data_IF_014786807922
#
_entry.id   IF_014786807922
#
_cell.length_a   1.000
_cell.length_b   1.000
_cell.length_c   1.000
_cell.angle_alpha   90.00
_cell.angle_beta   90.00
_cell.angle_gamma   90.00
#
_symmetry.space_group_name_H-M   'P 1'
#
loop_
_entity.id
_entity.type
_entity.pdbx_description
1 polymer ?
#
# COMPACT_ATOMS: atom_id res chain seq x y z
N UNK A 1 10.34 13.91 -18.99
CA UNK A 1 9.71 12.81 -18.74
C UNK A 1 9.75 11.36 -20.28
N UNK A 2 10.29 10.53 -20.28
CA UNK A 2 10.10 10.13 -21.79
C UNK A 2 8.94 9.21 -21.95
N UNK A 3 8.88 8.69 -23.34
CA UNK A 3 7.09 8.12 -24.02
C UNK A 3 6.76 7.43 -22.89
N UNK A 4 7.37 6.50 -22.68
CA UNK A 4 6.96 5.26 -21.42
C UNK A 4 6.52 5.79 -20.40
N UNK A 5 7.12 6.72 -19.46
CA UNK A 5 6.60 7.16 -18.37
C UNK A 5 5.25 7.93 -18.21
N UNK A 6 5.13 9.18 -19.55
CA UNK A 6 3.64 9.85 -19.85
C UNK A 6 2.99 8.54 -20.24
N UNK A 7 3.18 7.48 -20.87
CA UNK A 7 1.98 6.58 -21.19
C UNK A 7 1.40 6.02 -20.01
N UNK A 8 2.42 5.36 -19.53
CA UNK A 8 2.37 5.02 -18.15
C UNK A 8 1.20 5.56 -17.11
N UNK A 9 1.86 6.80 -17.07
CA UNK A 9 0.83 7.63 -15.59
C UNK A 9 -0.25 8.37 -16.46
N UNK A 10 -0.60 8.13 -17.83
CA UNK A 10 -1.46 8.52 -18.64
C UNK A 10 -2.66 7.12 -18.64
N UNK A 11 -2.48 5.81 -18.94
CA UNK A 11 -3.08 4.87 -18.36
C UNK A 11 -3.28 4.74 -17.26
N UNK A 12 -2.42 4.78 -16.43
CA UNK A 12 -3.02 5.14 -14.87
C UNK A 12 -3.68 5.76 -14.41
N UNK A 13 -3.96 7.16 -14.80
CA UNK A 13 -4.77 8.23 -14.60
C UNK A 13 -6.07 7.34 -15.26
N UNK A 14 -6.47 7.17 -16.29
CA UNK A 14 -7.62 6.43 -17.29
C UNK A 14 -7.93 5.07 -16.34
N UNK A 15 -7.06 4.15 -15.63
CA UNK A 15 -7.96 3.23 -15.07
C UNK A 15 -8.24 3.71 -13.42
N UNK A 16 -7.68 4.26 -12.76
CA UNK A 16 -7.42 4.53 -11.25
C UNK A 16 -8.57 5.80 -11.65
N UNK A 17 -8.82 6.56 -11.93
CA UNK A 17 -9.18 7.63 -11.74
C UNK A 17 -10.62 7.90 -12.86
N UNK A 18 -10.95 7.17 -14.13
CA UNK A 18 -11.66 7.20 -15.15
C UNK A 18 -11.43 8.46 -16.15
N UNK A 19 -10.08 8.76 -15.88
CA UNK A 19 -9.78 10.41 -16.48
C UNK A 19 -9.74 9.61 -18.35
N UNK A 20 -10.00 10.60 -19.33
CA UNK A 20 -9.55 10.52 -20.60
C UNK A 20 -8.45 10.66 -21.26
N UNK A 21 -7.88 10.16 -21.22
CA UNK A 21 -6.45 10.65 -21.81
C UNK A 21 -6.11 10.11 -23.13
N UNK A 22 -4.97 10.70 -24.00
CA UNK A 22 -4.29 10.18 -25.36
C UNK A 22 -3.13 9.51 -25.23
N UNK A 23 -3.01 8.81 -25.79
CA UNK A 23 -1.49 7.76 -25.70
C UNK A 23 -0.89 8.14 -26.71
N UNK A 24 0.22 8.01 -27.12
CA UNK A 24 1.53 8.33 -27.88
C UNK A 24 1.78 6.88 -28.36
N UNK A 25 2.26 6.58 -29.69
CA UNK A 25 3.20 5.70 -29.81
C UNK A 25 4.00 4.58 -29.20
N UNK A 26 3.78 3.52 -29.22
CA UNK A 26 5.20 2.95 -28.94
C UNK A 26 5.58 1.58 -29.14
N UNK A 27 6.85 1.33 -29.46
CA UNK A 27 7.46 -0.10 -29.69
C UNK A 27 6.93 -0.85 -28.79
N UNK A 28 7.15 -1.92 -29.43
CA UNK A 28 6.93 -3.34 -28.90
C UNK A 28 7.47 -3.81 -27.41
N UNK A 29 8.70 -3.22 -27.76
CA UNK A 29 9.84 -3.19 -26.22
C UNK A 29 9.26 -2.31 -25.37
N UNK A 30 8.53 -1.40 -25.12
CA UNK A 30 8.41 -0.07 -24.94
C UNK A 30 7.26 -0.54 -23.77
N UNK A 31 6.45 -1.08 -24.60
CA UNK A 31 5.24 -2.12 -24.19
C UNK A 31 5.14 -3.14 -23.03
N UNK A 32 6.01 -3.89 -23.44
CA UNK A 32 6.51 -4.56 -22.87
C UNK A 32 7.11 -4.35 -21.31
N UNK A 33 8.20 -3.27 -21.85
CA UNK A 33 8.77 -3.15 -20.36
C UNK A 33 7.84 -2.12 -19.42
N UNK A 34 6.47 -1.55 -19.91
CA UNK A 34 5.46 -0.86 -19.34
C UNK A 34 4.77 -1.88 -18.58
N UNK A 35 4.27 -2.40 -19.32
CA UNK A 35 3.67 -4.14 -18.33
C UNK A 35 4.48 -5.25 -17.00
N UNK A 36 6.15 -4.72 -17.53
CA UNK A 36 6.87 -4.95 -16.17
C UNK A 36 6.77 -3.79 -14.96
N UNK A 37 6.71 -2.86 -15.62
CA UNK A 37 6.88 -1.99 -14.28
C UNK A 37 5.09 -1.60 -13.49
N UNK A 38 4.09 -2.35 -14.21
CA UNK A 38 2.90 -2.30 -13.80
C UNK A 38 2.96 -3.41 -12.63
N UNK A 39 3.16 -4.19 -13.38
CA UNK A 39 3.71 -5.51 -12.48
C UNK A 39 4.24 -5.91 -11.04
N UNK A 40 5.34 -5.11 -11.54
CA UNK A 40 6.26 -4.52 -10.27
C UNK A 40 5.87 -3.77 -9.35
N UNK A 41 5.28 -3.03 -9.38
CA UNK A 41 4.13 -2.26 -8.47
C UNK A 41 2.93 -2.03 -8.03
N UNK A 42 2.23 -3.52 -8.24
CA UNK A 42 1.24 -4.31 -8.22
C UNK A 42 -0.09 -3.37 -8.62
N UNK A 43 0.16 -2.97 -9.35
CA UNK A 43 -1.28 -1.85 -10.36
C UNK A 43 -1.49 -2.13 -11.64
N UNK A 44 -0.71 -3.88 -12.29
CA UNK A 44 -1.28 -4.24 -13.42
C UNK A 44 -2.77 -4.54 -13.90
N UNK A 45 -3.77 -4.85 -12.98
CA UNK A 45 -4.93 -4.41 -12.94
C UNK A 45 -5.61 -3.43 -13.22
N UNK A 46 -5.06 -2.31 -12.83
CA UNK A 46 -5.61 -0.93 -12.71
C UNK A 46 -5.30 -0.50 -13.66
N UNK A 47 -3.69 -0.51 -14.42
CA UNK A 47 -3.61 -0.56 -15.45
C UNK A 47 -3.89 -0.70 -16.64
N UNK A 48 -4.71 -2.46 -16.75
CA UNK A 48 -5.33 -2.97 -17.66
C UNK A 48 -6.65 -1.95 -17.80
N UNK A 49 -7.48 -1.45 -17.04
CA UNK A 49 -8.30 -0.99 -16.87
C UNK A 49 -8.80 0.83 -17.72
N UNK A 50 -7.82 1.19 -17.86
CA UNK A 50 -6.70 2.17 -18.71
C UNK A 50 -6.78 1.61 -19.81
N UNK A 51 -5.66 0.69 -19.91
CA UNK A 51 -5.71 0.34 -21.32
C UNK A 51 -6.77 0.00 -22.46
N UNK A 52 -8.08 -0.99 -21.63
CA UNK A 52 -9.14 -1.46 -22.31
C UNK A 52 -9.70 0.21 -22.85
N UNK A 53 -9.77 0.83 -21.76
CA UNK A 53 -10.62 2.47 -22.08
C UNK A 53 -9.81 2.62 -23.17
N UNK A 54 -8.57 2.74 -23.14
CA UNK A 54 -7.86 3.22 -24.52
C UNK A 54 -8.19 2.56 -25.93
N UNK A 55 -8.77 1.54 -26.01
CA UNK A 55 -8.36 0.60 -26.77
C UNK A 55 -8.76 1.07 -28.17
N UNK A 56 -9.74 1.67 -28.29
CA UNK A 56 -10.40 2.16 -29.60
C UNK A 56 -9.15 3.37 -29.98
N UNK A 57 -8.38 3.95 -29.86
CA UNK A 57 -7.50 4.86 -30.09
C UNK A 57 -6.40 4.68 -30.79
N UNK A 58 -6.14 5.43 -31.90
CA UNK A 58 -5.47 5.01 -32.92
C UNK A 58 -3.77 4.09 -32.92
N UNK A 59 -3.44 5.07 -32.06
CA UNK A 59 -2.34 4.74 -31.42
C UNK A 59 -1.95 3.49 -30.09
N UNK A 60 -3.26 3.29 -29.95
CA UNK A 60 -3.30 2.27 -28.68
C UNK A 60 -3.01 0.52 -29.27
N UNK A 61 -1.08 0.68 -30.04
CA UNK A 61 -1.10 -0.76 -30.81
C UNK A 61 -0.23 -1.75 -29.75
N UNK A 62 -0.87 -2.20 -29.07
CA UNK A 62 -0.42 -3.49 -27.77
C UNK A 62 -0.71 -4.65 -28.98
N UNK A 63 0.73 -5.05 -28.92
CA UNK A 63 0.61 -6.46 -29.21
C UNK A 63 -0.19 -7.56 -28.93
N UNK A 64 -0.52 -8.51 -29.66
CA UNK A 64 -1.34 -9.71 -29.04
C UNK A 64 -0.88 -10.50 -28.30
N UNK A 65 0.16 -11.10 -28.16
CA UNK A 65 0.64 -11.98 -27.34
C UNK A 65 0.70 -11.15 -25.74
N UNK A 66 1.17 -9.64 -25.70
CA UNK A 66 1.13 -9.34 -24.83
C UNK A 66 -0.23 -8.69 -24.42
N UNK A 67 -1.47 -8.25 -24.87
CA UNK A 67 -2.96 -8.53 -24.58
C UNK A 67 -3.16 -9.65 -24.15
N UNK A 68 -2.88 -10.77 -24.45
CA UNK A 68 -3.20 -12.33 -23.89
C UNK A 68 -2.56 -12.49 -22.64
N UNK A 69 -1.04 -12.55 -22.30
CA UNK A 69 -0.35 -12.13 -20.77
C UNK A 69 -1.04 -11.47 -20.10
N UNK A 70 -1.39 -10.03 -20.69
CA UNK A 70 -1.71 -9.26 -19.38
C UNK A 70 -3.01 -9.53 -18.95
N UNK A 71 -4.17 -10.00 -19.79
CA UNK A 71 -5.30 -10.83 -19.39
C UNK A 71 -5.28 -11.87 -18.62
N UNK A 72 -4.57 -12.59 -18.76
CA UNK A 72 -4.43 -13.96 -18.03
C UNK A 72 -3.77 -13.81 -16.82
N UNK A 73 -3.05 -12.43 -16.44
CA UNK A 73 -2.57 -12.23 -15.11
C UNK A 73 -3.40 -10.93 -14.38
N UNK A 74 -4.53 -10.42 -15.30
CA UNK A 74 -5.25 -9.95 -14.68
C UNK A 74 -6.78 -10.87 -14.14
N UNK A 75 -6.79 -11.60 -14.65
CA UNK A 75 -7.55 -13.19 -14.14
C UNK A 75 -7.18 -13.74 -13.73
N UNK A 76 -6.45 -14.14 -13.05
CA UNK A 76 -5.29 -14.71 -11.69
C UNK A 76 -5.62 -13.40 -10.67
N UNK A 77 -5.76 -12.18 -10.83
CA UNK A 77 -5.67 -11.34 -10.16
C UNK A 77 -7.37 -11.62 -9.74
N UNK A 78 -7.91 -11.13 -10.10
CA UNK A 78 -9.46 -11.74 -9.74
C UNK A 78 -9.73 -12.54 -9.55
N UNK A 79 -8.72 -13.97 -9.62
CA UNK A 79 -9.49 -15.03 -9.14
C UNK A 79 -9.04 -15.32 -7.75
N UNK A 80 -7.57 -14.27 -7.61
CA UNK A 80 -6.98 -14.27 -5.91
C UNK A 80 -7.76 -13.66 -5.36
N UNK A 81 -8.57 -12.34 -5.82
CA UNK A 81 -8.96 -11.61 -5.08
C UNK A 81 -10.95 -12.06 -4.40
N UNK A 82 -11.45 -12.72 -5.68
CA UNK A 82 -12.26 -13.65 -5.34
C UNK A 82 -12.16 -14.54 -4.54
N UNK A 83 -11.31 -14.90 -3.89
CA UNK A 83 -11.04 -15.93 -3.29
C UNK A 83 -10.89 -15.72 -2.11
N UNK A 84 -10.03 -14.67 -1.57
CA UNK A 84 -9.71 -13.79 -0.72
C UNK A 84 -11.19 -12.76 0.26
N UNK A 85 -11.83 -12.56 -0.91
CA UNK A 85 -13.20 -12.24 -0.06
C UNK A 85 -13.89 -13.33 0.35
N UNK A 86 -14.32 -14.48 -0.45
CA UNK A 86 -15.12 -15.49 -0.14
C UNK A 86 -14.50 -16.13 1.28
N UNK A 87 -13.20 -16.12 1.52
CA UNK A 87 -12.21 -16.30 2.54
C UNK A 87 -12.80 -15.10 3.97
N UNK A 88 -12.67 -14.06 3.38
CA UNK A 88 -13.13 -13.32 4.64
C UNK A 88 -14.16 -13.22 5.34
N UNK A 89 -15.30 -13.24 3.99
CA UNK A 89 -16.63 -13.69 4.58
C UNK A 89 -16.84 -14.65 5.62
N UNK A 90 -16.19 -15.94 5.62
CA UNK A 90 -16.20 -17.21 6.38
C UNK A 90 -15.40 -16.92 7.64
N UNK A 91 -14.54 -16.05 7.23
CA UNK A 91 -13.57 -15.86 8.98
C UNK A 91 -14.78 -14.84 9.66
N UNK A 92 -15.02 -13.60 8.88
CA UNK A 92 -16.43 -12.94 9.46
C UNK A 92 -17.19 -13.80 10.79
N UNK A 93 -18.00 -14.80 9.55
CA UNK A 93 -19.92 -15.83 10.41
C UNK A 93 -18.83 -16.53 11.48
N UNK A 94 -17.18 -17.27 11.57
CA UNK A 94 -17.10 -17.96 12.34
C UNK A 94 -16.29 -16.80 13.32
N UNK A 95 -15.85 -16.14 13.37
CA UNK A 95 -15.46 -14.97 14.68
C UNK A 95 -16.70 -14.36 15.19
N UNK A 96 -17.58 -14.63 14.68
CA UNK A 96 -19.03 -13.73 14.99
C UNK A 96 -19.51 -14.95 16.09
N UNK A 97 -19.28 -16.22 15.81
CA UNK A 97 -19.99 -17.15 16.53
C UNK A 97 -19.76 -17.47 17.58
N UNK A 98 -18.28 -17.05 17.51
CA UNK A 98 -16.85 -17.28 19.11
C UNK A 98 -16.99 -15.58 19.32
N UNK A 99 -17.57 -14.37 18.93
CA UNK A 99 -17.97 -13.32 20.21
C UNK A 99 -16.65 -12.83 20.06
N UNK A 100 -15.96 -12.86 18.73
CA UNK A 100 -14.65 -12.38 18.26
C UNK A 100 -15.32 -11.42 17.24
N UNK A 101 -14.63 -10.10 17.07
CA UNK A 101 -15.08 -9.15 16.27
C UNK A 101 -13.80 -8.49 15.81
N UNK A 102 -13.18 -8.77 14.89
CA UNK A 102 -12.39 -8.26 13.71
C UNK A 102 -12.64 -7.19 13.61
N UNK A 103 -11.77 -5.96 12.59
CA UNK A 103 -11.89 -4.83 12.09
C UNK A 103 -11.24 -5.08 11.34
N UNK A 104 -11.44 -4.61 9.72
CA UNK A 104 -11.00 -5.04 8.59
C UNK A 104 -10.59 -3.44 8.19
N UNK A 105 -9.14 -3.81 7.86
CA UNK A 105 -8.25 -2.23 7.80
C UNK A 105 -7.23 -2.84 6.17
N UNK A 106 -6.04 -1.75 6.08
CA UNK A 106 -5.62 -2.72 5.13
C UNK A 106 -6.05 -2.62 3.78
N UNK A 107 -5.37 -3.31 3.16
CA UNK A 107 -5.33 -3.26 1.50
C UNK A 107 -6.60 -3.74 0.86
N UNK A 108 -7.58 -4.67 1.55
CA UNK A 108 -8.39 -4.89 1.02
C UNK A 108 -9.75 -3.94 1.84
N UNK A 109 -9.31 -2.91 2.45
CA UNK A 109 -10.53 -1.95 2.44
C UNK A 109 -10.09 -1.05 1.81
N UNK A 110 -8.73 -0.51 1.16
CA UNK A 110 -8.51 0.05 0.17
C UNK A 110 -9.29 -0.12 -1.01
N UNK A 111 -9.52 -1.86 -1.60
CA UNK A 111 -9.95 -1.78 -2.82
C UNK A 111 -10.99 -1.23 -2.93
N UNK A 112 -11.90 -1.78 -2.01
CA UNK A 112 -13.59 -1.28 -2.01
C UNK A 112 -13.93 0.13 -2.68
N UNK A 113 -13.08 1.00 -2.52
CA UNK A 113 -12.41 2.75 -3.23
C UNK A 113 -12.57 2.05 -4.40
N UNK A 114 -12.25 1.32 -5.27
CA UNK A 114 -11.50 0.99 -6.87
C UNK A 114 -12.23 1.14 -7.69
N UNK A 115 -12.06 1.63 -8.95
CA UNK A 115 -13.81 1.36 -9.79
C UNK A 115 -14.09 -0.14 -10.17
N UNK A 116 -12.60 -1.14 -10.41
CA UNK A 116 -12.88 -2.73 -10.15
C UNK A 116 -11.79 -2.94 -8.82
N UNK A 117 -12.76 -3.43 -7.61
CA UNK A 117 -11.88 -3.77 -6.38
C UNK A 117 -11.21 -4.85 -6.81
N UNK A 118 -11.71 -5.73 -7.84
CA UNK A 118 -10.78 -7.15 -8.04
C UNK A 118 -9.39 -6.60 -8.61
N UNK A 119 -9.28 -5.80 -9.50
CA UNK A 119 -8.31 -5.34 -9.94
C UNK A 119 -7.03 -4.70 -9.54
N UNK A 120 -7.11 -4.11 -7.39
CA UNK A 120 -6.28 -4.01 -7.00
C UNK A 120 -5.56 -5.05 -6.29
N UNK A 121 -4.37 -5.03 -6.34
CA UNK A 121 -3.87 -6.48 -5.85
C UNK A 121 -3.63 -5.82 -4.49
N UNK A 122 -4.09 -7.47 -3.39
CA UNK A 122 -4.43 -7.54 -1.84
C UNK A 122 -2.95 -8.14 -1.36
N UNK A 123 -3.22 -9.34 -1.73
CA UNK A 123 -2.19 -10.37 -1.05
C UNK A 123 -2.35 -10.99 0.35
N UNK A 124 -3.32 -10.68 1.03
CA UNK A 124 -3.33 -10.88 2.53
C UNK A 124 -4.77 -9.81 3.01
N UNK A 125 -5.29 -11.27 3.97
CA UNK A 125 -6.14 -10.33 4.82
C UNK A 125 -6.11 -9.89 6.02
N UNK A 126 -6.25 -8.59 6.41
CA UNK A 126 -5.80 -8.17 8.02
C UNK A 126 -6.82 -7.92 8.72
N UNK A 127 -6.92 -8.30 10.03
CA UNK A 127 -7.91 -8.15 11.10
C UNK A 127 -7.38 -7.90 12.07
N UNK A 128 -8.19 -6.57 12.60
CA UNK A 128 -7.59 -5.90 13.78
C UNK A 128 -8.11 -6.22 15.18
N UNK A 129 -7.21 -6.44 15.76
CA UNK A 129 -8.45 -6.64 17.46
C UNK A 129 -7.72 -5.79 18.27
N UNK A 130 -8.47 -4.87 18.92
CA UNK A 130 -8.45 -3.73 19.86
C UNK A 130 -8.54 -4.23 21.16
N UNK A 131 -8.70 -4.92 21.27
CA UNK A 131 -8.84 -5.77 22.76
C UNK A 131 -7.88 -7.00 22.87
N UNK A 132 -6.95 -6.51 23.92
CA UNK A 132 -5.75 -7.60 24.27
C UNK A 132 -6.54 -8.90 24.12
N UNK A 133 -7.84 -9.19 24.83
CA UNK A 133 -8.73 -10.68 25.67
C UNK A 133 -9.01 -11.21 23.93
N UNK A 134 -9.37 -10.21 23.10
CA UNK A 134 -9.94 -10.69 21.68
C UNK A 134 -8.80 -11.46 20.74
N UNK A 135 -7.27 -10.63 21.12
CA UNK A 135 -6.58 -11.32 20.12
C UNK A 135 -6.20 -11.91 20.77
N UNK A 136 -5.74 -12.37 22.05
CA UNK A 136 -5.13 -13.49 22.20
C UNK A 136 -6.21 -14.77 22.00
N UNK A 137 -7.29 -14.28 21.99
CA UNK A 137 -8.45 -15.88 21.48
C UNK A 137 -8.08 -15.39 19.76
N UNK A 138 -8.45 -14.59 19.33
CA UNK A 138 -7.89 -14.93 17.53
C UNK A 138 -6.58 -15.59 17.19
N UNK A 139 -5.58 -15.94 18.29
CA UNK A 139 -4.51 -16.68 17.83
C UNK A 139 -4.66 -17.62 18.49
N UNK A 140 -5.48 -17.97 19.59
CA UNK A 140 -5.89 -19.52 19.35
C UNK A 140 -6.33 -20.42 18.47
N UNK A 141 -7.33 -19.78 18.03
CA UNK A 141 -7.92 -20.17 17.17
C UNK A 141 -7.48 -20.29 15.55
N UNK A 142 -6.14 -18.75 15.35
CA UNK A 142 -5.42 -19.21 14.68
C UNK A 142 -4.90 -20.11 14.39
N UNK A 143 -4.19 -20.99 15.74
CA UNK A 143 -3.27 -21.87 15.62
C UNK A 143 -4.16 -23.39 15.47
N UNK A 144 -5.33 -23.28 16.03
CA UNK A 144 -6.04 -24.46 15.95
C UNK A 144 -6.38 -25.18 14.54
N UNK A 145 -6.98 -23.54 13.69
CA UNK A 145 -7.60 -23.73 12.56
C UNK A 145 -6.59 -23.53 11.35
N UNK A 146 -5.33 -22.59 11.33
CA UNK A 146 -4.85 -22.02 10.43
C UNK A 146 -3.35 -23.17 10.10
N UNK A 147 -2.65 -23.36 9.13
CA UNK A 147 -1.32 -23.50 8.83
C UNK A 147 -0.58 -22.83 8.72
N UNK A 148 1.00 -23.32 9.11
CA UNK A 148 1.76 -22.18 8.74
C UNK A 148 1.63 -21.12 9.99
N UNK A 149 1.50 -21.27 10.74
CA UNK A 149 1.12 -20.23 11.81
C UNK A 149 2.44 -19.57 12.39
N UNK A 150 2.82 -18.18 12.68
CA UNK A 150 3.94 -17.74 13.19
C UNK A 150 3.67 -16.23 13.42
N UNK A 151 4.34 -16.43 14.37
CA UNK A 151 4.23 -15.09 15.34
C UNK A 151 5.46 -13.77 14.40
N UNK A 152 4.77 -12.45 14.20
CA UNK A 152 5.12 -11.51 13.33
C UNK A 152 6.19 -10.19 14.40
N UNK A 153 7.17 -9.68 14.11
CA UNK A 153 7.46 -8.77 14.86
C UNK A 153 5.97 -7.76 15.03
N UNK A 154 6.02 -7.16 15.65
CA UNK A 154 4.99 -5.42 15.76
C UNK A 154 3.64 -6.35 16.76
N UNK A 155 3.21 -7.25 17.32
CA UNK A 155 2.44 -8.02 18.14
C UNK A 155 1.28 -8.25 16.83
N UNK A 156 2.13 -8.93 15.79
CA UNK A 156 0.38 -9.56 15.32
C UNK A 156 1.13 -10.81 14.88
N UNK A 157 0.57 -11.84 14.21
CA UNK A 157 0.23 -13.39 14.06
C UNK A 157 -0.34 -13.30 12.72
N UNK A 158 0.39 -14.13 12.12
CA UNK A 158 -0.07 -14.38 10.12
C UNK A 158 0.33 -16.34 10.80
N UNK A 159 -1.04 -16.39 9.57
CA UNK A 159 -1.34 -18.12 9.40
C UNK A 159 -2.01 -18.00 7.61
N UNK A 160 -1.53 -19.25 7.15
CA UNK A 160 -2.57 -19.51 6.21
C UNK A 160 -3.79 -20.44 6.49
N UNK A 161 -5.09 -19.73 5.72
CA UNK A 161 -6.38 -20.36 5.70
C UNK A 161 -6.75 -20.65 4.20
N UNK A 162 -7.40 -21.51 3.88
CA UNK A 162 -8.07 -21.53 2.73
C UNK A 162 -6.97 -21.21 1.58
N UNK A 163 -5.51 -21.54 1.89
CA UNK A 163 -4.72 -21.39 1.26
C UNK A 163 -3.85 -19.83 1.19
N UNK A 164 -4.72 -18.57 2.02
CA UNK A 164 -4.53 -17.21 1.78
C UNK A 164 -3.96 -17.08 3.01
N UNK A 165 -3.26 -16.24 3.22
CA UNK A 165 -2.17 -15.34 4.48
C UNK A 165 -3.33 -14.45 4.72
N UNK A 166 -3.56 -14.55 5.83
CA UNK A 166 -4.31 -14.18 6.97
C UNK A 166 -3.56 -13.44 7.88
N UNK A 167 -3.44 -12.18 8.28
CA UNK A 167 -2.46 -11.57 9.90
C UNK A 167 -3.60 -10.94 10.80
N UNK A 168 -3.52 -11.21 11.89
CA UNK A 168 -4.49 -10.59 13.03
C UNK A 168 -3.38 -9.45 13.69
N UNK A 169 -3.61 -8.72 14.09
CA UNK A 169 -2.93 -7.43 14.19
C UNK A 169 -3.68 -7.07 15.77
N UNK A 170 -2.74 -7.01 16.44
CA UNK A 170 -2.93 -6.07 18.06
C UNK A 170 -2.84 -4.63 17.61
N UNK A 171 -1.74 -4.33 16.80
CA UNK A 171 -1.55 -2.49 16.35
C UNK A 171 -1.85 -2.46 14.85
N UNK A 172 -2.53 -1.41 14.55
CA UNK A 172 -2.56 -1.26 12.74
C UNK A 172 -1.29 -0.95 12.05
N UNK A 173 -0.63 -0.20 12.98
CA UNK A 173 1.01 0.01 12.36
C UNK A 173 1.83 0.20 13.48
N UNK A 174 2.85 -0.39 13.30
CA UNK A 174 3.92 -0.01 14.41
C UNK A 174 5.09 0.82 13.63
N UNK A 175 5.56 2.21 14.12
CA UNK A 175 6.72 2.76 13.94
C UNK A 175 8.11 2.55 14.91
N UNK A 176 9.30 3.06 13.99
CA UNK A 176 10.51 1.95 14.49
C UNK A 176 10.56 3.01 15.83
N UNK A 177 10.37 4.25 15.62
CA UNK A 177 10.65 5.48 16.76
C UNK A 177 9.78 5.19 17.50
N UNK A 178 9.77 4.51 19.23
CA UNK A 178 9.29 3.90 20.56
C UNK A 178 8.28 5.49 21.20
N UNK A 179 8.97 6.92 20.53
CA UNK A 179 8.05 7.54 21.47
C UNK A 179 6.85 7.81 20.21
N UNK A 180 6.83 8.02 19.40
CA UNK A 180 6.21 8.07 17.75
C UNK A 180 5.21 7.20 17.98
N UNK A 181 5.96 5.89 18.09
CA UNK A 181 5.29 4.57 18.13
C UNK A 181 3.88 5.24 19.69
N UNK A 182 4.33 5.60 20.07
CA UNK A 182 3.33 5.47 21.58
C UNK A 182 2.61 6.75 21.59
N UNK A 183 2.75 7.63 20.69
CA UNK A 183 1.81 8.61 20.18
C UNK A 183 0.76 7.56 19.41
N UNK A 184 1.09 7.29 18.25
CA UNK A 184 0.32 6.24 17.38
C UNK A 184 -1.16 5.25 18.18
N UNK A 185 -0.50 4.76 19.13
CA UNK A 185 -0.87 3.55 19.49
C UNK A 185 -2.52 4.51 20.39
N UNK A 186 -1.83 5.77 21.33
CA UNK A 186 -2.83 6.32 21.78
C UNK A 186 -3.89 7.17 20.72
N UNK A 187 -3.37 7.40 19.81
CA UNK A 187 -4.56 7.85 19.03
C UNK A 187 -5.36 7.00 18.43
N UNK A 188 -5.06 5.71 17.86
CA UNK A 188 -5.87 4.51 17.78
C UNK A 188 -6.54 4.64 18.87
N UNK A 189 -5.92 4.07 20.14
CA UNK A 189 -7.00 3.82 21.25
C UNK A 189 -8.13 4.88 22.01
N UNK A 190 -7.95 5.96 21.13
CA UNK A 190 -8.43 7.31 21.54
C UNK A 190 -10.14 6.77 20.69
N UNK A 191 -9.29 7.04 18.74
CA UNK A 191 -10.26 6.58 18.09
C UNK A 191 -11.57 5.60 18.62
N UNK A 192 -11.32 4.30 18.51
CA UNK A 192 -11.74 3.23 18.72
C UNK A 192 -12.53 3.82 20.46
N UNK A 193 -12.36 4.71 21.15
CA UNK A 193 -12.78 4.79 22.27
C UNK A 193 -14.35 5.65 22.26
N UNK A 194 -13.82 6.84 21.35
CA UNK A 194 -14.23 7.90 20.74
C UNK A 194 -15.51 7.72 19.72
N UNK A 195 -15.21 6.87 19.00
CA UNK A 195 -16.12 6.55 17.65
C UNK A 195 -16.34 5.19 17.78
N UNK A 196 -17.32 4.73 17.56
CA UNK A 196 -18.34 3.10 16.64
C UNK A 196 -16.91 3.01 15.35
N UNK A 197 -16.91 1.57 15.67
CA UNK A 197 -16.37 1.59 13.62
C UNK A 197 -17.11 1.70 13.04
N UNK A 198 -16.68 2.01 11.71
CA UNK A 198 -17.70 1.91 10.51
C UNK A 198 -18.02 0.71 10.25
N UNK A 199 -19.65 0.52 9.47
CA UNK A 199 -19.89 -0.57 9.09
C UNK A 199 -19.78 -0.44 7.72
N UNK A 200 -19.17 -1.62 6.83
CA UNK A 200 -19.70 -1.41 5.74
C UNK A 200 -20.87 -2.29 5.36
N UNK A 201 -21.42 -2.64 3.41
CA UNK A 201 -22.74 -2.97 3.48
C UNK A 201 -23.26 -3.89 3.97
N UNK A 202 -22.13 -4.51 3.89
CA UNK A 202 -22.27 -6.17 4.41
C UNK A 202 -22.38 -6.52 5.76
N UNK A 203 -22.34 -5.53 6.54
CA UNK A 203 -22.32 -5.04 7.92
C UNK A 203 -20.57 -5.53 8.38
N UNK A 204 -19.65 -5.94 7.39
CA UNK A 204 -18.21 -5.92 8.39
C UNK A 204 -17.35 -4.59 8.59
N UNK A 205 -17.55 -4.78 10.05
CA UNK A 205 -16.65 -3.56 10.91
C UNK A 205 -15.85 -3.33 10.41
N UNK A 206 -14.95 -1.55 10.47
CA UNK A 206 -13.45 -1.29 9.27
C UNK A 206 -13.52 0.46 10.38
N UNK A 207 -12.30 0.32 10.25
CA UNK A 207 -11.54 2.04 10.83
C UNK A 207 -12.32 3.04 10.07
N UNK A 208 -12.23 4.33 11.24
CA UNK A 208 -12.82 5.20 10.30
C UNK A 208 -11.77 5.67 8.93
N UNK A 209 -13.02 6.96 8.17
CA UNK A 209 -12.07 7.30 7.26
C UNK A 209 -10.98 8.06 7.39
N UNK A 210 -10.76 9.06 8.66
CA UNK A 210 -9.78 9.40 9.03
C UNK A 210 -8.59 8.64 9.19
N UNK A 211 -9.21 7.54 10.32
CA UNK A 211 -8.04 6.75 10.28
C UNK A 211 -7.25 6.02 9.65
N UNK A 212 -8.25 5.35 8.63
CA UNK A 212 -7.91 4.70 7.08
C UNK A 212 -6.52 6.02 5.94
N UNK A 213 -6.94 7.06 6.19
CA UNK A 213 -6.19 8.23 5.80
C UNK A 213 -4.81 8.15 6.24
N UNK A 214 -4.89 7.84 7.57
CA UNK A 214 -3.79 8.03 8.36
C UNK A 214 -2.67 7.22 7.78
N UNK A 215 -3.78 5.81 8.12
CA UNK A 215 -2.89 4.36 7.96
C UNK A 215 -2.25 4.29 6.75
N UNK A 216 -2.65 5.06 5.30
CA UNK A 216 -2.52 5.42 3.90
C UNK A 216 -0.72 6.04 3.93
N UNK A 217 -0.70 7.16 4.75
CA UNK A 217 0.46 8.09 5.27
C UNK A 217 1.42 7.50 6.28
N UNK A 218 1.01 6.38 6.64
CA UNK A 218 2.03 5.73 7.73
C UNK A 218 2.61 4.01 6.66
N UNK A 219 1.59 3.34 5.90
CA UNK A 219 2.21 2.86 5.13
C UNK A 219 2.85 3.83 3.51
N UNK A 220 2.75 4.72 3.34
CA UNK A 220 3.58 5.16 2.20
C UNK A 220 5.08 6.00 2.99
N UNK A 221 5.14 6.22 4.45
CA UNK A 221 6.57 6.32 4.87
C UNK A 221 7.03 5.09 5.15
N UNK A 222 6.34 4.11 5.64
CA UNK A 222 7.09 2.90 5.81
C UNK A 222 7.83 2.49 4.26
N UNK A 223 7.09 2.53 3.40
CA UNK A 223 7.36 1.86 2.10
C UNK A 223 8.49 2.80 1.43
N UNK A 224 8.24 4.25 1.77
CA UNK A 224 9.74 5.24 1.39
C UNK A 224 11.16 5.22 1.86
N UNK A 225 10.88 4.93 3.45
CA UNK A 225 12.40 4.31 3.53
C UNK A 225 12.67 2.87 3.43
N UNK A 226 11.77 2.00 3.38
CA UNK A 226 12.38 1.02 3.35
C UNK A 226 12.73 0.03 2.18
N UNK A 227 11.70 0.24 1.11
CA UNK A 227 11.27 -0.39 0.08
C UNK A 227 11.38 0.89 -1.67
N UNK A 228 11.37 1.83 -1.02
CA UNK A 228 11.46 2.90 -2.20
C UNK A 228 9.62 3.44 -2.25
N UNK A 229 9.74 4.32 -3.29
CA UNK A 229 8.22 4.64 -3.54
C UNK A 229 7.41 4.36 -4.16
N UNK A 230 6.01 3.67 -3.47
CA UNK A 230 5.32 2.56 -4.07
C UNK A 230 4.31 3.13 -4.91
N UNK A 231 3.99 2.95 -6.08
CA UNK A 231 2.79 4.05 -6.88
C UNK A 231 1.41 2.94 -6.25
N UNK A 232 1.35 2.14 -6.17
CA UNK A 232 0.03 1.35 -5.42
C UNK A 232 -0.31 2.12 -3.81
N UNK A 233 0.34 2.37 -3.30
CA UNK A 233 -0.29 3.33 -2.00
C UNK A 233 -0.60 5.07 -2.58
N UNK A 234 -0.15 5.61 -3.52
CA UNK A 234 -0.36 6.40 -4.00
C UNK A 234 -1.25 6.69 -5.13
N UNK A 235 -1.81 5.36 -5.57
CA UNK A 235 -2.64 5.16 -6.44
C UNK A 235 -4.31 4.94 -4.83
N UNK A 236 -4.02 4.25 -3.98
CA UNK A 236 -4.95 4.05 -2.86
C UNK A 236 -4.98 5.41 -2.71
N UNK A 237 -4.10 6.45 -2.26
CA UNK A 237 -4.47 7.79 -1.61
C UNK A 237 -5.53 8.56 -2.74
N UNK A 238 -4.62 9.03 -3.80
CA UNK A 238 -5.28 9.46 -4.87
C UNK A 238 -7.02 9.13 -5.19
N UNK A 239 -7.31 7.74 -5.40
CA UNK A 239 -8.63 7.26 -4.98
C UNK A 239 -9.85 7.29 -4.11
N UNK A 240 -8.90 7.20 -2.63
CA UNK A 240 -9.52 6.90 -1.40
C UNK A 240 -9.98 8.67 -1.25
N UNK A 241 -9.35 9.52 -1.72
CA UNK A 241 -9.63 11.10 -1.76
C UNK A 241 -10.68 11.53 -2.33
N UNK A 242 -10.77 10.86 -3.62
CA UNK A 242 -11.89 11.32 -4.58
C UNK A 242 -13.48 10.15 -4.42
N UNK A 243 -13.07 9.17 -3.72
CA UNK A 243 -14.24 8.44 -3.09
C UNK A 243 -14.81 8.99 -1.81
N UNK A 244 -13.83 8.82 -0.80
CA UNK A 244 -13.99 8.79 0.71
C UNK A 244 -13.27 9.85 1.01
N UNK A 245 -12.97 10.88 0.61
CA UNK A 245 -12.08 12.33 1.22
C UNK A 245 -13.06 13.67 1.75
N UNK A 246 -14.43 13.60 1.01
CA UNK A 246 -15.18 14.26 2.00
C UNK A 246 -15.80 13.56 3.40
N UNK A 247 -15.43 12.07 4.00
CA UNK A 247 -15.59 11.73 5.11
C UNK A 247 -14.63 11.48 6.16
N UNK A 248 -13.40 12.45 5.61
CA UNK A 248 -12.37 12.70 6.46
C UNK A 248 -12.48 13.93 7.29
N UNK A 249 -12.18 13.70 8.60
CA UNK A 249 -11.92 14.45 9.19
C UNK A 249 -10.92 15.45 9.30
N UNK A 250 -10.49 16.36 8.26
CA UNK A 250 -8.95 17.00 8.58
C UNK A 250 -8.39 17.39 9.18
N UNK A 251 -9.57 18.72 10.06
CA UNK A 251 -9.00 18.75 11.53
C UNK A 251 -7.93 17.83 12.12
N UNK A 252 -8.33 16.63 12.40
CA UNK A 252 -8.17 15.34 13.00
C UNK A 252 -7.06 15.30 12.65
N UNK A 253 -7.24 14.96 11.06
CA UNK A 253 -5.78 14.56 10.65
C UNK A 253 -4.70 15.08 10.80
N UNK A 254 -4.84 16.55 10.13
CA UNK A 254 -3.69 17.25 10.10
C UNK A 254 -2.91 17.35 11.63
N UNK A 255 -3.82 17.38 13.04
CA UNK A 255 -3.14 16.82 14.18
C UNK A 255 -2.68 15.88 14.37
N UNK A 256 -3.32 14.74 14.12
CA UNK A 256 -2.58 13.52 13.76
C UNK A 256 -1.02 13.20 13.07
N UNK A 257 -1.15 13.90 11.78
CA UNK A 257 0.08 13.98 11.28
C UNK A 257 1.18 14.92 11.71
N UNK A 258 0.53 16.20 12.29
CA UNK A 258 1.55 16.66 13.33
C UNK A 258 1.77 16.52 14.62
N UNK A 259 1.47 15.54 15.27
CA UNK A 259 1.49 14.80 16.11
C UNK A 259 2.54 13.89 16.12
N UNK A 260 2.30 12.81 14.36
CA UNK A 260 3.68 11.94 14.07
C UNK A 260 4.43 12.21 13.49
N UNK A 261 4.83 13.70 13.36
CA UNK A 261 6.01 14.15 12.44
C UNK A 261 5.58 13.88 10.85
N UNK A 262 4.67 13.25 10.73
CA UNK A 262 4.25 13.04 9.28
C UNK A 262 4.17 14.02 8.15
N UNK A 263 3.87 15.66 8.43
CA UNK A 263 3.43 16.58 7.60
C UNK A 263 4.08 16.82 6.08
N UNK A 264 5.55 16.51 6.39
CA UNK A 264 6.42 16.70 5.46
C UNK A 264 6.08 14.92 4.41
N UNK A 265 5.68 13.99 4.98
CA UNK A 265 6.01 12.57 3.72
C UNK A 265 3.98 13.16 3.23
N UNK A 266 3.00 13.94 4.10
CA UNK A 266 1.58 14.09 3.52
C UNK A 266 1.97 15.39 2.16
N UNK A 267 2.75 16.23 2.74
CA UNK A 267 3.17 16.99 1.62
C UNK A 267 4.10 16.70 0.07
N UNK A 268 5.05 15.91 0.38
CA UNK A 268 5.47 14.78 -0.89
C UNK A 268 3.92 14.10 -1.31
N UNK A 269 3.39 13.31 -0.95
CA UNK A 269 2.72 12.43 -0.75
C UNK A 269 1.30 13.40 -2.33
N UNK A 270 1.42 14.47 -1.89
CA UNK A 270 0.24 15.70 -2.31
C UNK A 270 1.06 15.99 -3.52
N UNK A 271 2.13 16.56 -3.09
CA UNK A 271 2.85 16.68 -5.20
C UNK A 271 3.07 15.70 -5.77
N UNK A 272 3.78 14.34 -5.57
CA UNK A 272 3.75 13.92 -6.01
C UNK A 272 1.98 13.04 -6.97
N UNK A 273 0.76 13.06 -6.26
CA UNK A 273 -0.32 13.28 -6.56
C UNK A 273 -0.74 14.48 -7.73
N UNK A 274 -0.31 15.70 -7.79
CA UNK A 274 -0.41 17.05 -8.67
C UNK A 274 0.70 16.59 -9.70
N UNK A 275 1.86 15.87 -9.52
CA UNK A 275 2.45 16.04 -10.54
C UNK A 275 1.99 14.86 -11.56
N UNK A 276 1.76 13.73 -10.93
CA UNK A 276 1.58 12.26 -11.63
C UNK A 276 -0.07 11.89 -11.73
N UNK A 277 -0.56 12.49 -11.05
CA UNK A 277 -2.49 12.07 -11.25
C UNK A 277 -3.13 13.15 -11.51
N UNK A 278 -2.49 14.23 -11.93
CA UNK A 278 -3.16 15.65 -12.10
C UNK A 278 -4.20 16.31 -11.66
N UNK A 279 -3.68 16.14 -9.84
CA UNK A 279 -4.79 16.45 -8.54
C UNK A 279 -4.33 18.28 -8.42
N UNK A 280 -4.99 19.14 -8.17
CA UNK A 280 -5.45 20.80 -7.94
C UNK A 280 -4.65 19.98 -6.37
N UNK A 281 -4.35 21.42 -5.70
CA UNK A 281 -4.10 21.49 -4.38
C UNK A 281 -4.71 21.66 -3.57
N UNK A 282 -6.09 22.59 -4.30
CA UNK A 282 -7.77 22.42 -3.49
C UNK A 282 -7.76 21.04 -3.57
N UNK A 283 -7.95 20.51 -4.11
CA UNK A 283 -8.26 18.64 -3.50
C UNK A 283 -7.45 18.21 -2.55
N UNK A 284 -6.20 18.84 -1.84
CA UNK A 284 -5.48 18.00 -1.18
C UNK A 284 -5.33 18.91 0.23
N UNK A 285 -6.97 18.84 0.90
CA UNK A 285 -6.46 19.72 2.46
C UNK A 285 -5.64 19.51 3.14
N UNK A 286 -4.80 17.95 3.40
CA UNK A 286 -3.62 17.84 4.18
C UNK A 286 -2.63 18.58 3.70
N UNK A 287 -2.04 19.10 2.49
CA UNK A 287 -1.25 19.56 2.35
C UNK A 287 -0.86 21.02 2.83
N UNK A 288 0.20 21.24 3.85
CA UNK A 288 0.54 22.37 4.29
C UNK A 288 1.39 23.23 3.48
N UNK A 289 2.55 22.49 2.30
CA UNK A 289 3.09 23.29 1.45
C UNK A 289 3.38 22.73 0.02
N UNK A 290 3.02 23.76 -0.49
CA UNK A 290 3.17 23.42 -2.28
C UNK A 290 4.37 23.57 -3.02
N UNK A 291 5.33 23.78 -2.02
CA UNK A 291 7.11 24.22 -2.70
C UNK A 291 7.94 23.05 -2.22
N UNK A 292 7.29 21.70 -2.06
CA UNK A 292 7.89 20.51 -1.92
C UNK A 292 8.51 20.16 -2.95
N UNK A 293 9.57 19.64 -3.21
CA UNK A 293 10.66 19.41 -4.32
C UNK A 293 10.68 18.24 -4.25
N UNK A 294 10.19 17.60 -5.09
CA UNK A 294 9.99 16.11 -5.67
C UNK A 294 10.66 15.11 -6.96
N UNK A 295 11.47 16.57 -7.61
CA UNK A 295 12.15 15.99 -8.31
C UNK A 295 13.20 14.92 -8.08
N UNK A 296 13.84 14.60 -7.22
CA UNK A 296 14.94 13.47 -7.04
C UNK A 296 14.11 12.27 -7.14
N UNK A 297 12.86 12.48 -6.70
CA UNK A 297 11.80 11.04 -6.16
C UNK A 297 11.02 10.90 -7.46
N UNK A 298 10.70 11.93 -8.30
CA UNK A 298 10.15 11.43 -9.63
C UNK A 298 11.42 11.13 -10.78
N UNK A 299 12.30 11.51 -10.75
CA UNK A 299 13.31 10.75 -11.40
C UNK A 299 13.75 9.30 -10.75
N UNK A 300 13.58 9.23 -10.08
CA UNK A 300 13.73 7.43 -9.42
C UNK A 300 12.58 6.51 -10.25
N UNK A 301 10.94 7.25 -9.65
CA UNK A 301 9.78 6.44 -10.05
C UNK A 301 9.79 6.88 -12.13
N UNK A 302 10.80 7.35 -12.76
CA UNK A 302 10.76 7.43 -14.04
C UNK A 302 12.40 7.15 -14.47
N UNK A 303 12.94 5.94 -13.50
CA UNK A 303 14.17 5.37 -13.78
C UNK A 303 13.24 4.02 -14.39
N UNK A 304 13.03 3.94 -15.20
CA UNK A 304 12.46 2.67 -16.07
C UNK A 304 13.33 1.99 -16.45
N UNK A 305 14.75 1.75 -16.47
CA UNK A 305 16.49 1.16 -16.88
C UNK A 305 16.55 -0.13 -15.64
N UNK A 306 16.13 0.70 -15.04
CA UNK A 306 16.76 -0.27 -13.32
C UNK A 306 15.85 -1.25 -13.00
N UNK A 307 14.80 -1.96 -13.58
CA UNK A 307 13.80 -2.66 -13.24
C UNK A 307 14.71 -4.33 -13.68
N UNK A 308 15.52 -4.19 -14.86
CA UNK A 308 16.52 -5.38 -14.64
C UNK A 308 17.31 -5.68 -13.78
N UNK A 309 17.71 -4.34 -13.58
CA UNK A 309 19.41 -4.60 -12.80
C UNK A 309 18.66 -5.06 -10.95
N UNK A 310 17.41 -4.65 -10.60
CA UNK A 310 16.81 -4.54 -9.57
C UNK A 310 15.80 -5.52 -9.31
N UNK A 311 15.45 -6.40 -9.68
CA UNK A 311 14.47 -7.49 -9.99
C UNK A 311 14.29 -8.21 -8.72
N UNK A 312 15.94 -8.18 -8.28
CA UNK A 312 15.42 -8.86 -6.69
C UNK A 312 14.96 -8.48 -5.81
N UNK A 313 14.73 -6.85 -5.70
CA UNK A 313 13.93 -6.05 -4.97
C UNK A 313 12.55 -6.13 -5.07
N UNK A 314 11.97 -6.86 -5.90
CA UNK A 314 10.44 -6.60 -6.17
C UNK A 314 10.22 -8.33 -6.72
N UNK A 315 10.82 -9.23 -6.42
CA UNK A 315 10.16 -10.76 -6.57
C UNK A 315 9.66 -10.73 -5.23
N UNK A 316 10.07 -10.02 -3.92
CA UNK A 316 9.63 -9.81 -2.37
C UNK A 316 7.74 -10.08 -2.52
N UNK A 317 7.05 -9.79 -3.80
CA UNK A 317 5.46 -9.78 -3.67
C UNK A 317 5.17 -10.84 -2.86
N UNK A 318 6.06 -12.46 -2.87
CA UNK A 318 5.35 -13.72 -2.04
C UNK A 318 6.00 -14.34 -1.36
N UNK A 319 7.61 -14.20 -1.10
CA UNK A 319 8.33 -14.46 -0.02
C UNK A 319 9.48 -12.96 0.55
N UNK A 320 8.83 -12.61 1.87
CA UNK A 320 9.26 -11.73 2.86
C UNK A 320 10.54 -11.86 3.12
N UNK A 321 11.16 -13.44 2.87
CA UNK A 321 12.55 -13.87 3.63
C UNK A 321 13.21 -14.64 2.21
N UNK A 322 13.34 -13.52 1.36
CA UNK A 322 15.10 -14.07 0.65
C UNK A 322 15.99 -13.56 0.65
N UNK A 323 16.93 -14.24 1.65
CA UNK A 323 18.41 -14.03 2.30
C UNK A 323 19.05 -13.30 0.69
N UNK A 324 18.91 -11.87 1.12
CA UNK A 324 19.82 -11.42 -0.12
C UNK A 324 20.81 -11.42 1.08
N UNK A 325 22.22 -11.32 0.43
CA UNK A 325 23.50 -11.11 0.70
C UNK A 325 23.53 -10.32 1.58
N UNK A 326 23.43 -9.95 3.14
CA UNK A 326 23.51 -9.07 4.35
C UNK A 326 23.77 -7.91 4.53
N UNK A 327 25.14 -8.21 3.49
CA UNK A 327 25.86 -6.37 3.68
C UNK A 327 24.92 -6.06 2.15
N UNK A 328 24.56 -6.21 1.04
CA UNK A 328 24.00 -5.33 -0.15
C UNK A 328 22.76 -4.89 0.34
N UNK A 329 21.65 -5.74 1.35
CA UNK A 329 20.56 -4.97 1.51
C UNK A 329 20.92 -4.27 2.64
N UNK A 330 21.73 -4.06 3.37
CA UNK A 330 22.44 -3.27 4.52
C UNK A 330 22.79 -1.89 3.97
N UNK A 331 23.60 -2.04 2.96
CA UNK A 331 24.13 -0.39 2.51
C UNK A 331 22.96 -0.09 1.41
N UNK A 332 21.86 -0.94 1.35
CA UNK A 332 20.83 -0.33 0.24
C UNK A 332 19.87 0.62 1.24
N UNK A 333 19.66 -0.16 2.58
CA UNK A 333 18.58 0.87 3.73
C UNK A 333 19.46 1.64 4.26
N UNK A 334 20.50 1.50 4.36
CA UNK A 334 21.77 3.22 4.81
C UNK A 334 21.36 4.24 3.84
N UNK A 335 21.35 3.84 2.52
CA UNK A 335 21.54 4.67 1.34
C UNK A 335 19.91 5.15 1.48
N UNK A 336 19.18 4.24 1.53
CA UNK A 336 17.87 4.65 1.45
C UNK A 336 17.00 5.72 2.35
N UNK A 337 17.97 5.66 3.88
CA UNK A 337 17.36 5.97 5.38
C UNK A 337 18.28 7.60 4.80
N UNK A 338 19.63 7.70 4.75
CA UNK A 338 20.09 8.77 4.32
C UNK A 338 19.11 9.84 2.94
N UNK A 339 18.77 9.20 2.08
CA UNK A 339 18.32 9.64 0.87
C UNK A 339 16.97 10.28 1.65
N UNK A 340 15.98 10.02 2.26
CA UNK A 340 14.76 10.42 2.96
C UNK A 340 14.71 11.10 4.17
N UNK A 341 16.03 11.16 5.15
CA UNK A 341 16.07 11.41 6.03
C UNK A 341 15.57 12.99 6.40
N UNK A 342 16.04 13.81 5.44
CA UNK A 342 14.66 14.76 5.43
C UNK A 342 13.70 15.39 6.03
N UNK A 343 13.07 14.54 5.23
CA UNK A 343 11.61 14.46 4.93
C UNK A 343 10.80 13.44 6.61
N UNK A 344 11.43 12.65 6.77
CA UNK A 344 11.01 12.04 8.43
C UNK A 344 12.36 11.82 9.31
N UNK A 345 12.84 12.67 9.92
CA UNK A 345 14.40 12.25 10.51
C UNK A 345 14.34 11.76 11.40
N UNK A 346 12.90 11.28 12.51
CA UNK A 346 13.00 10.62 13.97
C UNK A 346 12.17 9.22 13.52
N UNK A 347 11.97 8.88 12.45
CA UNK A 347 11.69 7.13 11.62
C UNK A 347 12.61 7.16 11.33
N UNK A 348 14.01 7.75 10.27
CA UNK A 348 14.89 7.46 9.80
C UNK A 348 15.79 7.03 10.38
N UNK A 349 16.50 7.73 11.85
CA UNK A 349 17.50 6.95 12.31
C UNK A 349 17.41 6.19 13.01
N UNK A 350 15.84 6.00 13.34
CA UNK A 350 15.51 4.66 14.52
C UNK A 350 15.55 3.43 13.65
N UNK A 351 15.17 3.56 12.44
CA UNK A 351 14.87 2.86 11.13
C UNK A 351 16.25 2.36 10.92
N UNK A 352 17.10 3.14 10.87
CA UNK A 352 18.58 2.87 10.41
C UNK A 352 18.95 2.06 11.64
N UNK A 353 19.53 2.76 12.71
CA UNK A 353 19.61 2.47 13.95
C UNK A 353 19.53 0.86 14.23
N UNK A 354 18.02 0.53 14.25
CA UNK A 354 17.43 -0.88 14.18
C UNK A 354 17.63 -1.90 13.25
N UNK A 355 18.08 -1.62 12.07
CA UNK A 355 18.36 -2.20 11.13
C UNK A 355 19.95 -2.50 11.27
N UNK A 356 20.74 -1.80 11.45
CA UNK A 356 22.45 -1.62 12.10
C UNK A 356 22.26 -2.93 13.25
N UNK A 357 21.67 -3.00 14.54
CA UNK A 357 21.38 -3.54 15.14
C UNK A 357 21.26 -4.87 15.14
N UNK A 358 20.44 -5.20 14.14
CA UNK A 358 19.63 -6.50 13.49
C UNK A 358 21.42 -7.10 12.61
N UNK A 359 21.71 -6.44 11.87
CA UNK A 359 22.73 -6.27 11.06
C UNK A 359 23.62 -7.40 11.86
N UNK A 360 24.11 -6.56 12.76
CA UNK A 360 25.16 -7.05 13.37
C UNK A 360 25.21 -8.49 14.55
N UNK A 361 23.44 -8.43 14.82
CA UNK A 361 23.30 -9.56 15.31
C UNK A 361 23.32 -10.96 14.63
N UNK A 362 23.39 -11.11 13.32
CA UNK A 362 23.07 -11.91 12.74
C UNK A 362 24.72 -12.25 12.28
N UNK A 363 25.39 -12.11 12.57
CA UNK A 363 26.84 -11.92 12.14
C UNK A 363 27.74 -12.61 13.50
N UNK A 364 27.18 -12.60 14.67
CA UNK A 364 27.72 -13.69 15.48
C UNK A 364 26.56 -15.06 15.60
#
# INVERSE_FOLDING_TARGET
MNIIARNYFRLLRSGAFNEDVEIEPMSFWKWKRLYQYACLHGIHGVMYDGIEKCRSQFFMQLPEDLVETWKESVATLEEENAGEEATMQNLYQLFSRQQLRPVLFGNRLWAENYPASSHRQNLKIELFFPFQTQFDKSIEWAKANGQNATTLANRAFAYEYNGLRVEHHYRLHVLTNKYLNYRLNNIVEREFRENKPTLLNDGTETISKSLSMLLIFLRFSFHMLNNGISLKHLCDLGIFLRVAGNDVDYVKLQGWLSTLQLKSIANIAGALLVNLFDFSYDELPFVTSTTTNVKPILSELFNFQGADKNSWYFKQGKDIFVHANNTSAMMWHVRQSGKYFRYYPSESITNFLSSFARSLSQIE
#
